data_IF_310650722872
#
_entry.id   IF_310650722872
#
_cell.length_a   1.000
_cell.length_b   1.000
_cell.length_c   1.000
_cell.angle_alpha   90.00
_cell.angle_beta   90.00
_cell.angle_gamma   90.00
#
_symmetry.space_group_name_H-M   'P 1'
#
loop_
_entity.id
_entity.type
_entity.pdbx_description
1 polymer ?
#
# COMPACT_ATOMS: atom_id res chain seq x y z
N UNK A 1 18.62 29.22 15.75
CA UNK A 1 20.09 29.46 14.84
C UNK A 1 19.85 28.04 13.73
N UNK A 2 20.95 28.40 12.92
CA UNK A 2 20.49 27.53 12.12
C UNK A 2 20.72 25.75 11.67
N UNK A 3 21.24 25.39 13.33
CA UNK A 3 20.93 24.15 13.51
C UNK A 3 19.51 23.53 13.76
N UNK A 4 18.93 24.29 14.73
CA UNK A 4 17.46 23.64 14.94
C UNK A 4 16.97 23.75 14.15
N UNK A 5 16.96 24.54 13.03
CA UNK A 5 15.56 24.06 11.74
C UNK A 5 16.13 22.79 11.31
N UNK A 6 17.49 22.76 11.04
CA UNK A 6 18.02 21.09 10.58
C UNK A 6 17.43 20.27 10.85
N UNK A 7 17.31 20.40 12.42
CA UNK A 7 17.16 19.24 13.45
C UNK A 7 15.75 18.88 12.89
N UNK A 8 14.82 20.13 13.26
CA UNK A 8 13.61 20.20 13.17
C UNK A 8 13.15 19.14 11.63
N UNK A 9 13.62 20.11 10.72
CA UNK A 9 13.57 19.19 9.52
C UNK A 9 13.61 18.05 9.39
N UNK A 10 14.57 17.38 9.65
CA UNK A 10 15.85 15.68 9.80
C UNK A 10 14.11 14.89 10.13
N UNK A 11 14.03 15.50 11.37
CA UNK A 11 12.93 15.13 12.19
C UNK A 11 11.65 14.60 11.74
N UNK A 12 11.60 15.73 11.05
CA UNK A 12 9.81 15.75 10.13
C UNK A 12 9.82 14.71 9.30
N UNK A 13 11.34 14.81 8.49
CA UNK A 13 11.15 14.12 7.72
C UNK A 13 11.13 12.42 8.10
N UNK A 14 11.84 12.06 8.97
CA UNK A 14 12.11 10.83 9.56
C UNK A 14 10.99 9.99 9.70
N UNK A 15 10.15 11.36 10.66
CA UNK A 15 8.63 10.83 10.74
C UNK A 15 7.52 10.53 10.04
N UNK A 16 7.81 11.10 8.42
CA UNK A 16 7.15 11.22 7.42
C UNK A 16 7.54 10.14 6.51
N UNK A 17 8.74 9.55 7.07
CA UNK A 17 9.09 8.10 6.21
C UNK A 17 8.26 7.27 7.02
N UNK A 18 8.56 7.14 8.38
CA UNK A 18 8.35 5.93 9.36
C UNK A 18 6.85 6.08 9.10
N UNK A 19 6.03 6.74 9.01
CA UNK A 19 4.49 6.70 8.46
C UNK A 19 4.06 6.36 7.67
N UNK A 20 4.70 6.26 6.28
CA UNK A 20 5.00 5.46 5.30
C UNK A 20 5.26 4.55 4.67
N UNK A 21 6.06 3.72 5.90
CA UNK A 21 6.71 2.60 5.74
C UNK A 21 5.31 1.92 6.59
N UNK A 22 4.64 2.76 7.98
CA UNK A 22 3.41 1.80 8.63
C UNK A 22 2.72 1.46 7.85
N UNK A 23 1.86 2.43 7.11
CA UNK A 23 1.03 2.40 5.94
C UNK A 23 1.46 1.53 4.93
N UNK A 24 2.23 1.73 4.21
CA UNK A 24 2.58 0.23 3.39
C UNK A 24 2.52 -1.18 3.77
N UNK A 25 3.48 -1.29 5.06
CA UNK A 25 2.94 -2.35 5.80
C UNK A 25 1.72 -3.09 5.96
N UNK A 26 0.68 -1.86 6.52
CA UNK A 26 -0.49 -2.06 6.95
C UNK A 26 -1.15 -1.95 5.63
N UNK A 27 -1.16 -2.13 4.39
CA UNK A 27 -1.40 -2.15 2.78
C UNK A 27 -1.04 -3.42 2.39
N UNK A 28 0.25 -4.24 2.75
CA UNK A 28 1.08 -5.09 2.41
C UNK A 28 -0.02 -6.38 3.08
N UNK A 29 -0.32 -5.60 4.48
CA UNK A 29 -1.24 -6.92 5.15
C UNK A 29 -2.54 -7.00 4.59
N UNK A 30 -3.41 -6.23 4.27
CA UNK A 30 -4.41 -5.93 3.76
C UNK A 30 -4.54 -6.94 2.39
N UNK A 31 -4.09 -6.21 1.83
CA UNK A 31 -3.84 -7.43 0.22
C UNK A 31 -3.35 -8.94 0.58
N UNK A 32 -2.45 -9.21 1.38
CA UNK A 32 -1.98 -10.56 1.72
C UNK A 32 -3.34 -11.64 2.42
N UNK A 33 -4.23 -10.38 3.59
CA UNK A 33 -5.86 -11.18 4.01
C UNK A 33 -6.28 -11.54 2.70
N UNK A 34 -6.45 -10.45 1.68
CA UNK A 34 -7.51 -10.62 0.74
C UNK A 34 -6.91 -12.00 -0.33
N UNK A 35 -5.44 -12.03 -0.70
CA UNK A 35 -5.27 -13.33 -1.15
C UNK A 35 -5.56 -14.62 -0.40
N UNK A 36 -5.37 -14.40 0.94
CA UNK A 36 -5.99 -16.02 1.89
C UNK A 36 -7.88 -15.93 1.50
N UNK A 37 -8.28 -14.79 1.06
CA UNK A 37 -9.71 -14.76 1.41
C UNK A 37 -9.96 -15.33 -0.43
N UNK A 38 -9.16 -14.90 -1.26
CA UNK A 38 -9.45 -15.58 -2.28
C UNK A 38 -8.54 -16.85 -2.86
N UNK A 39 -8.33 -17.43 -2.39
CA UNK A 39 -7.67 -18.89 -1.69
C UNK A 39 -6.44 -19.10 -3.25
N UNK A 40 -5.68 -18.15 -2.91
CA UNK A 40 -4.67 -17.68 -3.98
C UNK A 40 -3.30 -19.09 -3.04
N UNK A 41 -2.90 -19.84 -4.21
CA UNK A 41 -1.75 -20.18 -4.50
C UNK A 41 -0.42 -19.17 -4.20
N UNK A 42 0.66 -19.25 -3.19
CA UNK A 42 1.85 -18.99 -3.08
C UNK A 42 2.43 -17.90 -4.36
N UNK A 43 2.85 -18.78 -5.54
CA UNK A 43 3.07 -18.55 -6.84
C UNK A 43 2.40 -17.57 -7.57
N UNK A 44 0.78 -17.29 -7.50
CA UNK A 44 -0.13 -16.15 -8.46
C UNK A 44 0.26 -15.18 -8.26
N UNK A 45 0.17 -14.72 -9.52
CA UNK A 45 0.23 -13.12 -9.15
C UNK A 45 -0.96 -12.28 -9.62
N UNK A 46 -0.82 -10.82 -8.76
CA UNK A 46 -1.89 -10.22 -8.73
C UNK A 46 -1.61 -8.80 -9.51
N UNK A 47 -3.04 -8.37 -9.94
CA UNK A 47 -2.72 -6.73 -10.25
C UNK A 47 -3.84 -6.17 -9.05
N UNK A 48 -3.05 -5.35 -8.38
CA UNK A 48 -3.56 -4.14 -7.25
C UNK A 48 -4.39 -3.01 -8.33
N UNK A 49 -5.69 -2.41 -7.59
CA UNK A 49 -6.10 -1.51 -7.84
C UNK A 49 -6.36 -0.67 -6.49
N UNK A 50 -6.22 0.48 -6.39
CA UNK A 50 -6.39 1.26 -4.80
C UNK A 50 -6.68 2.40 -4.66
N UNK A 51 -7.46 2.93 -3.73
CA UNK A 51 -7.60 4.61 -3.94
C UNK A 51 -7.40 5.33 -3.30
N UNK A 52 -5.75 5.10 -3.16
CA UNK A 52 -4.97 6.30 -2.52
C UNK A 52 -4.33 7.25 -3.72
N UNK A 53 -3.84 8.44 -3.29
CA UNK A 53 -2.80 8.98 -3.95
C UNK A 53 -1.57 7.80 -3.84
N UNK A 54 -0.62 8.31 -5.09
CA UNK A 54 0.41 7.35 -5.29
C UNK A 54 1.49 7.65 -4.56
N UNK A 55 1.74 8.98 -3.89
CA UNK A 55 2.69 9.45 -2.69
C UNK A 55 2.52 9.00 -1.45
N UNK A 56 1.23 8.31 -0.86
CA UNK A 56 1.11 7.15 0.25
C UNK A 56 2.09 6.81 0.06
N UNK A 57 2.68 6.18 -0.77
CA UNK A 57 3.47 4.48 -0.73
C UNK A 57 4.63 5.30 -1.28
N UNK A 58 4.88 5.63 -2.57
CA UNK A 58 5.81 6.51 -2.38
C UNK A 58 7.45 5.72 -3.20
N UNK A 59 7.98 5.71 -2.02
CA UNK A 59 9.55 4.91 -1.89
C UNK A 59 8.95 3.28 -1.73
N UNK A 60 7.99 3.13 -0.97
CA UNK A 60 7.19 1.74 -0.67
C UNK A 60 6.34 0.47 -1.78
N UNK A 61 6.53 1.50 -3.02
CA UNK A 61 5.31 0.87 -3.52
C UNK A 61 5.97 -0.55 -4.22
N UNK A 62 7.47 -0.53 -4.42
CA UNK A 62 7.93 -1.75 -4.97
C UNK A 62 8.10 -2.74 -3.76
N UNK A 63 8.32 -1.78 -2.51
CA UNK A 63 8.38 -3.26 -1.34
C UNK A 63 6.70 -3.87 -1.20
N UNK A 64 6.01 -3.33 -1.94
CA UNK A 64 4.40 -3.75 -1.41
C UNK A 64 4.15 -4.52 -2.62
N UNK A 65 4.55 -4.15 -3.61
CA UNK A 65 4.63 -5.10 -4.91
C UNK A 65 4.92 -6.56 -4.85
N UNK A 66 6.52 -6.37 -3.44
CA UNK A 66 7.29 -7.94 -3.69
C UNK A 66 6.15 -8.56 -2.90
N UNK A 67 6.37 -7.98 -1.55
CA UNK A 67 5.53 -8.74 -0.51
C UNK A 67 4.23 -9.07 -1.05
N UNK A 68 3.50 -8.80 -2.08
CA UNK A 68 2.47 -9.26 -2.05
C UNK A 68 2.07 -9.80 -3.83
N UNK A 69 2.75 -10.06 -4.09
CA UNK A 69 3.14 -11.16 -5.46
C UNK A 69 2.85 -10.08 -6.66
N UNK A 70 2.54 -8.65 -6.19
CA UNK A 70 1.74 -7.60 -7.75
C UNK A 70 2.59 -7.55 -8.41
N UNK A 71 1.93 -7.54 -9.73
CA UNK A 71 2.75 -7.35 -10.97
C UNK A 71 2.80 -5.46 -11.10
N UNK A 72 1.71 -5.07 -10.66
CA UNK A 72 1.65 -3.58 -10.97
C UNK A 72 0.13 -2.88 -9.31
N UNK A 73 0.47 -1.91 -8.83
CA UNK A 73 -0.25 -0.74 -8.11
C UNK A 73 -1.00 -0.13 -8.83
N UNK A 74 -2.28 0.05 -9.69
CA UNK A 74 -3.25 0.85 -10.20
C UNK A 74 -3.51 2.06 -9.28
N UNK A 75 -3.62 3.06 -8.77
CA UNK A 75 -4.18 4.28 -8.16
C UNK A 75 -5.40 4.88 -8.85
N UNK A 76 -6.74 4.26 -8.39
CA UNK A 76 -8.33 4.53 -8.96
C UNK A 76 -8.72 4.79 -8.22
N UNK A 77 -9.50 5.88 -8.55
CA UNK A 77 -11.00 6.06 -7.65
C UNK A 77 -11.52 4.96 -7.26
N UNK A 78 -12.14 4.41 -7.85
CA UNK A 78 -12.84 3.43 -8.06
C UNK A 78 -12.08 2.08 -8.18
N UNK A 79 -11.39 1.46 -7.59
CA UNK A 79 -10.99 0.27 -7.17
C UNK A 79 -11.67 -0.82 -8.28
N UNK A 80 -11.08 -2.16 -9.16
CA UNK A 80 -11.67 -3.01 -9.68
C UNK A 80 -11.50 -4.24 -9.56
N UNK A 81 -11.61 -5.75 -9.90
CA UNK A 81 -11.02 -6.52 -9.86
C UNK A 81 -12.21 -7.92 -9.58
N UNK A 82 -11.18 -9.21 -9.31
CA UNK A 82 -12.52 -9.69 -9.22
C UNK A 82 -12.63 -10.21 -8.11
N UNK A 83 -12.05 -9.48 -6.90
CA UNK A 83 -12.56 -9.29 -5.53
C UNK A 83 -12.01 -7.65 -4.89
N UNK A 84 -13.03 -7.23 -4.21
CA UNK A 84 -12.82 -5.76 -3.99
C UNK A 84 -13.65 -5.91 -2.27
N UNK A 85 -12.74 -4.76 -1.55
CA UNK A 85 -12.81 -4.70 -0.34
C UNK A 85 -12.55 -3.57 0.13
N UNK A 86 -13.57 -2.86 1.02
CA UNK A 86 -12.91 -1.47 1.74
C UNK A 86 -12.55 -2.30 3.05
N UNK A 87 -11.44 -1.45 3.32
CA UNK A 87 -10.61 -1.52 4.87
C UNK A 87 -10.88 -0.09 5.38
N UNK A 88 -10.61 0.17 6.68
CA UNK A 88 -10.01 0.76 7.58
C UNK A 88 -8.92 0.68 7.89
N UNK A 89 -7.57 1.66 7.45
CA UNK A 89 -6.19 1.65 7.73
C UNK A 89 -5.83 3.07 8.73
N UNK A 90 -5.52 2.77 9.99
CA UNK A 90 -5.72 3.87 11.03
C UNK A 90 -7.19 4.67 10.42
N UNK A 91 -7.30 6.11 10.86
CA UNK A 91 -8.31 6.71 10.11
C UNK A 91 -8.96 6.58 9.06
N UNK A 92 -8.28 6.38 8.08
CA UNK A 92 -8.74 6.52 6.43
C UNK A 92 -9.31 5.28 6.30
N UNK A 93 -10.56 5.62 5.11
CA UNK A 93 -11.27 4.35 4.57
C UNK A 93 -10.04 4.47 3.17
N UNK A 94 -10.13 3.11 2.85
CA UNK A 94 -9.69 3.02 1.15
C UNK A 94 -9.90 1.55 0.39
N UNK A 95 -9.81 1.36 -0.24
CA UNK A 95 -10.52 0.17 -1.21
C UNK A 95 -9.73 -0.05 -2.10
N UNK A 96 -9.82 -1.81 -2.02
CA UNK A 96 -8.62 -2.70 -2.65
C UNK A 96 -9.39 -3.33 -3.61
N UNK A 97 -8.50 -3.22 -4.92
CA UNK A 97 -9.13 -4.05 -5.61
C UNK A 97 -8.20 -5.24 -6.26
N UNK A 98 -8.07 -6.72 -6.25
CA UNK A 98 -7.38 -7.53 -6.90
C UNK A 98 -7.54 -8.32 -8.11
N UNK A 99 -7.22 -8.42 -9.27
CA UNK A 99 -7.78 -9.22 -10.14
C UNK A 99 -6.02 -10.51 -10.07
N UNK A 100 -6.80 -11.78 -10.23
CA UNK A 100 -5.87 -12.80 -10.66
C UNK A 100 -4.92 -11.80 -12.32
N UNK A 101 -3.32 -12.37 -12.56
CA UNK A 101 -2.68 -12.36 -13.68
C UNK A 101 -2.97 -13.62 -14.23
N UNK A 102 -3.46 -14.06 -15.43
CA UNK A 102 -3.27 -15.57 -16.19
C UNK A 102 -1.99 -15.29 -16.41
#
# INVERSE_FOLDING_TARGET
GKIDDIIIALNTILTSDLLREGFAREIVRRIQEMRKEMDLEMEEKIEVEINIEKEALNEWEEYVKNETRSINILYKREPQGDYVKDWKVGEEKIKIGIRKVR
#
